data_IF_462729693936
#
_entry.id   IF_462729693936
#
_cell.length_a   1.000
_cell.length_b   1.000
_cell.length_c   1.000
_cell.angle_alpha   90.00
_cell.angle_beta   90.00
_cell.angle_gamma   90.00
#
_symmetry.space_group_name_H-M   'P 1'
#
loop_
_entity.id
_entity.type
_entity.pdbx_description
1 polymer ?
#
# COMPACT_ATOMS: atom_id res chain seq x y z
N UNK A 1 -2.01 -8.19 -3.54
CA UNK A 1 -0.65 -7.68 -3.92
C UNK A 1 0.00 -9.19 -4.82
N UNK A 2 0.10 -10.52 -3.77
CA UNK A 2 0.41 -11.56 -4.83
C UNK A 2 -0.40 -11.67 -6.18
N UNK A 3 -1.56 -11.21 -6.14
CA UNK A 3 -2.17 -10.66 -7.85
C UNK A 3 -1.72 -10.81 -8.82
N UNK A 4 -0.57 -9.49 -8.70
CA UNK A 4 -0.22 -8.52 -9.21
C UNK A 4 1.53 -9.64 -9.70
N UNK A 5 1.95 -10.44 -9.00
CA UNK A 5 2.80 -11.10 -9.79
C UNK A 5 2.43 -12.46 -10.43
N UNK A 6 0.31 -12.61 -10.04
CA UNK A 6 0.49 -14.29 -10.57
C UNK A 6 0.48 -13.94 -12.12
N UNK A 7 -0.03 -12.22 -12.54
CA UNK A 7 0.00 -12.38 -13.82
C UNK A 7 1.32 -12.36 -14.93
N UNK A 8 2.31 -12.75 -13.81
CA UNK A 8 3.78 -13.07 -14.28
C UNK A 8 3.97 -14.86 -14.36
N UNK A 9 2.94 -15.26 -14.50
CA UNK A 9 3.61 -17.01 -14.10
C UNK A 9 3.87 -17.43 -15.42
N UNK A 10 3.38 -16.75 -16.81
CA UNK A 10 3.36 -16.78 -17.86
C UNK A 10 4.66 -16.25 -18.36
N UNK A 11 5.29 -15.54 -17.60
CA UNK A 11 6.77 -15.51 -18.35
C UNK A 11 7.92 -15.99 -16.98
N UNK A 12 6.94 -16.81 -16.40
CA UNK A 12 8.38 -17.42 -15.30
C UNK A 12 9.09 -18.65 -16.25
N UNK A 13 10.05 -19.23 -16.10
CA UNK A 13 10.80 -20.20 -16.26
C UNK A 13 10.04 -21.83 -15.50
N UNK A 14 9.88 -22.67 -15.91
CA UNK A 14 9.36 -23.80 -14.96
C UNK A 14 8.40 -23.36 -14.14
N UNK A 15 7.17 -22.70 -14.81
CA UNK A 15 6.27 -22.14 -13.28
C UNK A 15 5.83 -22.89 -12.47
N UNK A 16 5.46 -24.01 -12.61
CA UNK A 16 5.47 -24.88 -11.75
C UNK A 16 6.07 -25.48 -10.60
N UNK A 17 7.37 -25.19 -10.43
CA UNK A 17 8.13 -25.10 -9.46
C UNK A 17 8.77 -23.89 -8.72
N UNK A 18 9.03 -22.95 -9.76
CA UNK A 18 9.71 -21.95 -9.05
C UNK A 18 8.92 -20.79 -8.63
N UNK A 19 7.70 -20.73 -9.47
CA UNK A 19 6.60 -19.58 -8.89
C UNK A 19 6.34 -19.87 -7.45
N UNK A 20 6.11 -21.27 -7.32
CA UNK A 20 5.62 -22.18 -6.01
C UNK A 20 6.84 -21.70 -4.93
N UNK A 21 7.94 -22.27 -5.02
CA UNK A 21 8.98 -22.00 -4.51
C UNK A 21 9.32 -20.28 -4.27
N UNK A 22 9.11 -19.49 -5.17
CA UNK A 22 9.02 -18.02 -5.24
C UNK A 22 8.53 -17.44 -3.91
N UNK A 23 7.00 -17.96 -4.07
CA UNK A 23 5.99 -17.51 -3.14
C UNK A 23 6.39 -17.67 -2.00
N UNK A 24 6.77 -18.91 -1.53
CA UNK A 24 6.75 -19.72 -0.48
C UNK A 24 8.34 -18.84 0.14
N UNK A 25 9.00 -18.65 -0.57
CA UNK A 25 10.39 -18.23 0.04
C UNK A 25 10.22 -16.63 0.27
N UNK A 26 9.12 -15.86 -0.63
CA UNK A 26 9.13 -14.56 -0.27
C UNK A 26 8.06 -14.44 0.95
N UNK A 27 7.21 -15.64 1.61
CA UNK A 27 6.30 -15.55 2.32
C UNK A 27 7.12 -15.74 3.71
N UNK A 28 8.34 -16.72 3.78
CA UNK A 28 8.96 -16.84 5.32
C UNK A 28 10.10 -15.41 5.46
N UNK A 29 10.49 -14.66 3.95
CA UNK A 29 11.81 -13.48 4.12
C UNK A 29 10.80 -12.66 4.74
N UNK A 30 9.41 -12.18 4.15
CA UNK A 30 8.52 -11.03 4.93
C UNK A 30 8.04 -11.41 6.25
N UNK A 31 7.48 -12.53 6.48
CA UNK A 31 7.28 -13.26 7.91
C UNK A 31 8.30 -12.85 8.84
N UNK A 32 9.67 -13.09 8.42
CA UNK A 32 10.88 -13.04 9.18
C UNK A 32 10.80 -11.53 9.63
N UNK A 33 10.98 -10.59 8.17
CA UNK A 33 11.58 -9.32 8.50
C UNK A 33 10.84 -8.63 8.87
N UNK A 34 9.05 -8.75 8.99
CA UNK A 34 8.41 -8.46 9.81
C UNK A 34 8.05 -8.38 11.24
N UNK A 35 8.57 -10.09 11.59
CA UNK A 35 8.71 -10.04 12.80
C UNK A 35 9.60 -9.41 13.47
N UNK A 36 10.97 -9.54 13.10
CA UNK A 36 11.88 -9.35 13.71
C UNK A 36 12.11 -7.43 13.70
N UNK A 37 11.57 -7.08 12.66
CA UNK A 37 11.13 -5.47 12.43
C UNK A 37 10.44 -5.01 13.79
N UNK A 38 9.00 -5.61 14.16
CA UNK A 38 8.23 -5.26 15.54
C UNK A 38 9.04 -5.80 16.25
N UNK A 39 9.73 -6.94 16.58
CA UNK A 39 10.67 -6.88 17.61
C UNK A 39 11.86 -5.86 18.25
N UNK A 40 12.62 -5.31 16.78
CA UNK A 40 13.33 -4.54 17.17
C UNK A 40 12.65 -3.46 17.40
N UNK A 41 11.41 -3.11 17.17
CA UNK A 41 10.59 -1.51 17.84
C UNK A 41 10.27 -1.78 18.53
N UNK A 42 9.93 -2.79 19.54
CA UNK A 42 9.81 -3.19 20.67
C UNK A 42 11.00 -3.06 22.16
N UNK A 43 12.30 -2.81 21.22
CA UNK A 43 13.81 -2.82 21.88
C UNK A 43 13.44 -1.26 22.02
N UNK A 44 13.67 -0.40 21.09
CA UNK A 44 13.46 0.66 21.23
C UNK A 44 13.12 2.11 21.39
N UNK A 45 11.37 1.20 21.73
CA UNK A 45 10.27 2.67 22.44
C UNK A 45 9.30 1.53 22.97
N UNK A 46 8.97 1.99 24.48
CA UNK A 46 8.02 1.91 24.92
C UNK A 46 6.78 2.24 24.68
N UNK A 47 6.05 1.06 24.02
CA UNK A 47 4.78 1.11 23.20
C UNK A 47 3.78 1.69 24.50
N UNK A 48 3.66 1.29 25.70
CA UNK A 48 3.08 1.63 26.47
C UNK A 48 2.62 3.55 26.79
N UNK A 49 4.45 3.76 27.28
CA UNK A 49 4.24 5.10 27.23
C UNK A 49 4.40 6.20 26.26
N UNK A 50 4.93 5.77 24.92
CA UNK A 50 4.19 6.41 23.75
C UNK A 50 3.52 6.38 23.36
N UNK A 51 2.44 5.19 22.90
CA UNK A 51 1.29 5.40 22.48
C UNK A 51 -0.18 5.72 23.29
N UNK A 52 0.03 6.09 24.46
CA UNK A 52 -0.93 6.43 25.70
C UNK A 52 -0.80 8.02 25.94
N UNK A 53 0.24 8.82 24.70
CA UNK A 53 0.42 9.77 24.79
C UNK A 53 -0.59 10.43 23.45
N UNK A 54 -1.67 11.27 23.95
CA UNK A 54 -2.56 11.96 22.68
C UNK A 54 -2.78 12.51 21.76
N UNK A 55 -1.19 12.78 21.70
CA UNK A 55 -0.70 13.19 20.21
C UNK A 55 -0.50 12.39 19.18
N UNK A 56 -0.48 10.91 19.37
CA UNK A 56 0.11 10.10 18.86
C UNK A 56 -1.19 9.30 17.93
N UNK A 57 -1.08 9.84 16.18
CA UNK A 57 -2.24 8.85 15.92
C UNK A 57 -1.28 7.83 14.58
N UNK A 58 -2.42 7.36 13.50
CA UNK A 58 -1.37 6.29 12.44
C UNK A 58 -0.93 7.44 11.43
N UNK A 59 -0.70 8.58 11.48
CA UNK A 59 -0.37 9.57 10.24
C UNK A 59 0.74 9.68 10.98
N UNK A 60 1.13 10.04 12.45
CA UNK A 60 2.69 10.39 12.98
C UNK A 60 3.47 9.54 13.76
N UNK A 61 2.44 8.30 13.89
CA UNK A 61 3.28 6.91 14.60
C UNK A 61 4.89 6.59 14.32
N UNK A 62 4.99 6.31 12.72
CA UNK A 62 6.58 6.92 12.10
C UNK A 62 7.60 7.77 12.82
N UNK A 63 7.07 9.00 12.74
CA UNK A 63 8.21 9.75 13.01
C UNK A 63 8.26 9.54 14.24
N UNK A 64 7.19 9.94 15.82
CA UNK A 64 7.35 9.48 17.15
C UNK A 64 8.00 8.12 17.18
N UNK A 65 8.29 7.07 16.44
CA UNK A 65 9.04 6.18 16.64
C UNK A 65 10.71 6.04 16.51
N UNK A 66 10.35 6.72 15.42
CA UNK A 66 12.26 7.28 14.83
C UNK A 66 12.50 8.08 15.48
N UNK A 67 11.69 9.32 16.26
CA UNK A 67 12.53 10.17 16.90
C UNK A 67 12.76 9.21 18.56
N UNK A 68 11.80 8.38 18.99
CA UNK A 68 12.19 7.29 20.17
C UNK A 68 13.62 6.62 19.66
N UNK A 69 13.57 5.72 18.43
CA UNK A 69 15.04 5.13 18.29
C UNK A 69 16.23 6.27 18.45
N UNK A 70 16.08 7.56 17.42
CA UNK A 70 17.38 8.24 17.83
C UNK A 70 17.89 8.63 19.33
N UNK A 71 16.99 8.55 19.98
CA UNK A 71 17.26 9.08 21.36
C UNK A 71 17.82 8.22 22.23
N UNK A 72 17.09 6.93 22.20
CA UNK A 72 17.42 5.35 22.53
C UNK A 72 18.87 4.98 21.98
N UNK A 73 19.08 5.59 21.30
CA UNK A 73 20.71 5.63 20.21
C UNK A 73 21.70 6.58 20.79
N UNK A 74 21.28 8.13 21.22
CA UNK A 74 22.14 8.41 22.04
C UNK A 74 22.20 8.51 23.04
N UNK A 75 21.45 8.15 23.87
CA UNK A 75 21.70 7.58 25.45
C UNK A 75 22.74 6.48 25.47
N UNK A 76 22.36 5.25 24.51
CA UNK A 76 23.49 3.92 24.36
C UNK A 76 24.73 4.81 24.25
N UNK A 77 25.04 5.62 23.11
CA UNK A 77 26.42 6.41 22.35
C UNK A 77 26.74 7.37 23.91
N UNK A 78 26.13 7.29 25.11
CA UNK A 78 26.28 8.37 26.03
C UNK A 78 26.61 9.52 25.58
N UNK A 79 25.99 10.09 24.93
CA UNK A 79 25.65 11.42 24.47
C UNK A 79 24.93 12.41 25.41
N UNK A 80 24.76 13.83 25.88
CA UNK A 80 24.32 14.38 26.83
C UNK A 80 22.66 14.50 26.41
N UNK A 81 21.99 14.72 27.45
CA UNK A 81 20.49 14.72 26.89
C UNK A 81 19.93 16.02 25.74
N UNK A 82 20.44 16.60 25.10
CA UNK A 82 20.42 17.50 24.82
C UNK A 82 20.82 17.07 23.25
N UNK A 83 21.93 16.30 22.99
CA UNK A 83 22.53 15.94 21.92
C UNK A 83 21.53 14.67 20.94
N UNK A 84 21.33 13.43 22.66
CA UNK A 84 20.35 12.63 22.28
C UNK A 84 19.12 13.19 21.91
N UNK A 85 18.75 14.36 22.70
CA UNK A 85 17.16 14.89 21.66
C UNK A 85 17.45 15.26 20.36
N UNK A 86 18.35 15.61 19.79
CA UNK A 86 18.74 16.59 18.82
C UNK A 86 19.36 15.46 17.58
N UNK A 87 19.68 14.24 17.90
CA UNK A 87 19.76 12.98 17.20
C UNK A 87 18.55 12.31 17.22
N UNK A 88 17.30 12.25 17.93
CA UNK A 88 15.96 11.63 17.77
C UNK A 88 15.63 12.66 16.86
N UNK A 89 15.49 14.12 16.60
CA UNK A 89 15.05 15.14 16.15
C UNK A 89 14.88 15.10 14.53
N UNK A 90 16.60 14.91 14.31
CA UNK A 90 17.43 14.19 12.94
C UNK A 90 16.93 13.04 12.43
N UNK A 91 16.45 11.94 13.03
CA UNK A 91 16.45 10.94 12.90
C UNK A 91 14.36 10.96 12.23
N UNK A 92 13.58 11.70 12.89
CA UNK A 92 12.32 11.87 12.91
C UNK A 92 12.36 12.92 11.33
N UNK A 93 13.15 13.50 11.23
CA UNK A 93 13.30 14.68 10.11
C UNK A 93 13.88 13.70 8.75
N UNK A 94 14.74 13.19 9.01
CA UNK A 94 15.61 12.45 7.48
C UNK A 94 14.28 11.03 7.35
N UNK A 95 13.28 10.58 8.21
CA UNK A 95 12.02 9.91 7.67
C UNK A 95 11.48 10.96 7.50
N UNK A 96 10.70 12.07 7.70
CA UNK A 96 9.48 12.48 7.11
C UNK A 96 10.18 12.71 5.31
N UNK A 97 11.67 13.59 5.31
CA UNK A 97 11.83 13.67 4.09
C UNK A 97 11.74 12.05 3.21
N UNK A 98 12.35 10.93 3.77
CA UNK A 98 12.41 9.80 2.97
C UNK A 98 10.68 9.72 2.68
N UNK A 99 9.74 8.93 3.37
CA UNK A 99 8.29 9.52 3.24
C UNK A 99 7.52 10.39 2.69
N UNK A 100 8.10 11.77 1.99
CA UNK A 100 7.59 12.49 1.22
C UNK A 100 8.14 11.89 -0.18
N UNK A 101 9.41 11.60 -0.11
CA UNK A 101 10.11 10.95 -1.63
C UNK A 101 8.87 9.99 -1.95
N UNK A 102 8.96 9.09 -1.46
CA UNK A 102 8.72 8.16 -1.06
C UNK A 102 6.80 7.80 -1.94
N UNK A 103 6.12 8.35 -1.03
CA UNK A 103 4.92 8.58 -1.09
C UNK A 103 5.03 9.69 -2.42
N UNK A 104 5.53 10.35 -3.09
CA UNK A 104 5.37 11.27 -4.16
C UNK A 104 5.42 10.53 -5.53
N UNK A 105 6.00 9.21 -4.98
CA UNK A 105 6.68 7.91 -6.08
C UNK A 105 5.41 7.36 -6.22
N UNK A 106 4.93 6.71 -5.29
CA UNK A 106 3.77 6.59 -5.42
C UNK A 106 2.69 7.03 -5.79
N UNK A 107 2.31 8.33 -5.49
CA UNK A 107 1.23 8.94 -6.05
C UNK A 107 1.34 8.87 -7.51
N UNK A 108 2.69 9.14 -7.96
CA UNK A 108 2.64 9.54 -9.63
C UNK A 108 2.25 7.89 -10.14
N UNK A 109 2.33 6.67 -9.52
CA UNK A 109 2.43 5.71 -9.91
C UNK A 109 0.72 5.26 -10.12
N UNK A 110 0.11 5.74 -8.84
CA UNK A 110 -1.31 5.64 -8.39
C UNK A 110 -2.40 6.40 -8.76
N UNK A 111 -1.87 7.19 -9.19
CA UNK A 111 -2.60 8.30 -9.97
C UNK A 111 -2.86 7.51 -11.53
N UNK A 112 -2.17 6.91 -12.84
CA UNK A 112 -2.55 6.81 -13.45
C UNK A 112 -2.79 5.22 -13.83
N UNK A 113 -2.09 4.28 -13.28
CA UNK A 113 -2.16 3.11 -13.49
C UNK A 113 -3.24 2.44 -12.97
N UNK A 114 -4.00 2.91 -12.16
CA UNK A 114 -5.39 2.51 -11.73
C UNK A 114 -6.63 2.80 -13.00
N UNK A 115 -6.82 4.33 -13.07
CA UNK A 115 -7.57 4.59 -13.97
C UNK A 115 -6.80 4.05 -15.63
N UNK A 116 -6.00 3.68 -16.05
CA UNK A 116 -5.53 3.20 -17.05
C UNK A 116 -5.97 2.00 -17.27
N UNK A 117 -5.65 0.71 -16.29
CA UNK A 117 -6.51 -0.57 -16.21
C UNK A 117 -7.88 -0.52 -16.11
N UNK A 118 -8.45 0.42 -15.44
CA UNK A 118 -10.03 -0.05 -15.64
C UNK A 118 -10.68 0.79 -17.01
N UNK A 119 -10.33 2.11 -17.86
CA UNK A 119 -10.35 2.38 -18.88
C UNK A 119 -9.73 1.52 -20.28
N UNK A 120 -8.87 0.99 -19.98
CA UNK A 120 -8.15 -0.06 -20.92
C UNK A 120 -8.85 -1.33 -20.94
N UNK A 121 -8.97 -1.93 -19.62
CA UNK A 121 -9.39 -2.99 -19.65
C UNK A 121 -11.25 -3.10 -19.44
N UNK A 122 -11.63 -2.37 -19.65
CA UNK A 122 -13.19 -2.58 -19.48
C UNK A 122 -13.77 -2.44 -20.73
N UNK A 123 -14.54 -2.65 -21.46
CA UNK A 123 -15.14 -2.69 -22.95
C UNK A 123 -15.98 -1.14 -23.18
N UNK A 124 -15.33 -0.41 -24.06
CA UNK A 124 -15.47 0.86 -24.15
C UNK A 124 -17.08 1.55 -23.77
N UNK A 125 -18.02 0.73 -25.02
CA UNK A 125 -19.23 0.95 -24.49
C UNK A 125 -19.84 1.82 -22.84
N UNK A 126 -19.18 1.13 -22.03
CA UNK A 126 -19.53 1.76 -20.73
C UNK A 126 -18.94 3.08 -20.03
N UNK A 127 -18.27 3.45 -21.09
CA UNK A 127 -17.83 4.83 -20.45
C UNK A 127 -17.96 6.00 -21.54
N UNK A 128 -17.81 7.23 -21.06
CA UNK A 128 -18.20 8.50 -21.87
C UNK A 128 -17.01 7.94 -22.88
N UNK A 129 -17.29 8.60 -24.23
CA UNK A 129 -16.62 8.68 -25.39
C UNK A 129 -15.24 9.34 -25.24
N UNK A 130 -15.46 10.67 -24.15
CA UNK A 130 -13.86 11.51 -24.39
C UNK A 130 -13.47 11.04 -23.52
N UNK A 131 -13.69 10.06 -22.51
CA UNK A 131 -12.77 9.16 -21.47
C UNK A 131 -11.93 8.19 -22.17
N UNK A 132 -12.78 7.73 -23.38
CA UNK A 132 -11.64 6.41 -24.27
C UNK A 132 -10.88 6.92 -24.76
N UNK A 133 -10.61 8.43 -25.15
CA UNK A 133 -9.50 8.95 -25.69
C UNK A 133 -8.38 8.74 -25.51
N UNK A 134 -7.54 8.13 -26.08
CA UNK A 134 -6.02 8.01 -25.83
C UNK A 134 -5.31 9.61 -26.52
N UNK A 135 -4.12 10.11 -25.84
CA UNK A 135 -3.57 11.10 -26.29
C UNK A 135 -2.01 10.52 -26.92
N UNK A 136 -1.36 11.19 -27.33
CA UNK A 136 0.04 10.47 -28.33
C UNK A 136 0.87 9.93 -27.42
N UNK A 137 1.05 9.71 -26.07
CA UNK A 137 1.58 8.71 -25.20
C UNK A 137 0.74 7.55 -24.65
N UNK A 138 -0.45 7.59 -25.44
CA UNK A 138 -1.48 5.88 -24.61
C UNK A 138 -1.95 6.47 -23.53
N UNK A 139 -2.13 7.18 -22.91
CA UNK A 139 -3.21 7.94 -21.81
C UNK A 139 -3.94 8.79 -22.13
N UNK A 140 -5.16 8.22 -21.22
CA UNK A 140 -6.67 8.41 -21.53
C UNK A 140 -6.91 10.16 -20.57
N UNK A 141 -6.42 11.10 -21.36
CA UNK A 141 -5.96 12.65 -20.64
C UNK A 141 -7.36 12.70 -20.23
N UNK A 142 -8.27 13.03 -20.64
CA UNK A 142 -9.82 13.19 -20.64
C UNK A 142 -10.16 13.18 -18.86
N UNK A 143 -9.86 11.64 -19.17
CA UNK A 143 -10.03 10.92 -17.63
C UNK A 143 -9.21 11.49 -16.45
N UNK A 144 -8.13 11.09 -17.03
CA UNK A 144 -7.02 11.97 -15.81
C UNK A 144 -7.21 13.35 -15.74
N UNK A 145 -7.90 14.24 -16.08
CA UNK A 145 -8.42 15.45 -15.71
C UNK A 145 -9.45 15.25 -14.72
N UNK A 146 -10.47 14.64 -15.35
CA UNK A 146 -11.67 14.52 -14.49
C UNK A 146 -11.19 14.38 -13.01
N UNK A 147 -10.64 13.02 -13.18
CA UNK A 147 -9.94 12.31 -11.97
C UNK A 147 -8.87 13.21 -10.80
N UNK A 148 -8.70 14.04 -11.70
CA UNK A 148 -7.98 15.23 -11.08
C UNK A 148 -8.76 16.41 -10.30
N UNK A 149 -9.49 16.80 -11.10
CA UNK A 149 -10.67 17.48 -10.51
C UNK A 149 -11.54 16.79 -9.37
N UNK A 150 -11.69 15.92 -9.78
CA UNK A 150 -12.90 15.19 -8.37
C UNK A 150 -11.68 15.03 -7.12
N UNK A 151 -10.54 14.63 -7.19
CA UNK A 151 -9.50 14.59 -6.20
C UNK A 151 -9.56 15.32 -5.29
N UNK A 152 -9.08 17.05 -6.26
CA UNK A 152 -9.17 18.27 -5.88
C UNK A 152 -10.30 18.35 -5.12
N UNK A 153 -11.79 18.60 -5.01
CA UNK A 153 -12.55 18.92 -4.59
C UNK A 153 -12.66 17.70 -3.38
N UNK A 154 -12.36 16.29 -3.48
CA UNK A 154 -12.73 15.83 -2.20
C UNK A 154 -11.30 16.21 -1.14
N UNK A 155 -10.39 16.74 -1.56
CA UNK A 155 -9.04 17.07 -0.51
C UNK A 155 -9.82 18.63 0.06
N UNK A 156 -10.32 19.76 -0.89
CA UNK A 156 -11.82 20.51 -0.07
C UNK A 156 -12.14 20.53 0.50
N UNK A 157 -12.94 19.38 0.68
CA UNK A 157 -14.03 18.70 1.36
C UNK A 157 -13.49 18.59 2.57
N UNK A 158 -12.81 17.48 2.22
CA UNK A 158 -12.23 16.89 4.10
C UNK A 158 -11.22 17.92 4.32
N UNK A 159 -10.90 18.76 3.87
CA UNK A 159 -10.01 19.86 4.38
C UNK A 159 -10.60 21.18 5.12
N UNK A 160 -11.69 21.13 4.68
CA UNK A 160 -12.31 22.34 5.38
C UNK A 160 -14.32 21.70 5.47
N UNK A 161 -14.60 20.59 5.40
CA UNK A 161 -15.48 20.22 5.99
C UNK A 161 -15.74 20.03 7.67
N UNK A 162 -14.86 19.78 8.55
CA UNK A 162 -14.64 19.40 9.35
C UNK A 162 -14.93 17.84 10.06
N UNK A 163 -15.34 17.81 11.63
CA UNK A 163 -15.29 16.44 11.90
C UNK A 163 -16.12 15.86 10.99
N UNK A 164 -17.27 15.63 10.55
CA UNK A 164 -18.46 14.97 9.85
C UNK A 164 -17.37 14.52 8.09
N UNK A 165 -16.90 15.58 7.55
CA UNK A 165 -16.42 15.52 6.40
C UNK A 165 -14.78 14.33 6.00
N UNK A 166 -14.56 14.35 7.22
CA UNK A 166 -12.75 14.03 8.04
C UNK A 166 -13.66 12.36 8.43
N UNK A 167 -14.48 12.18 9.46
CA UNK A 167 -15.70 11.07 8.97
C UNK A 167 -15.81 9.94 7.95
N UNK A 168 -16.66 10.70 6.94
CA UNK A 168 -16.99 10.35 6.21
C UNK A 168 -15.77 9.48 5.24
N UNK A 169 -14.83 10.57 4.87
CA UNK A 169 -13.69 10.25 4.16
C UNK A 169 -12.69 8.63 4.97
N UNK A 170 -12.61 8.36 6.28
CA UNK A 170 -12.54 7.49 6.99
C UNK A 170 -12.86 6.24 6.53
N UNK A 171 -14.76 6.47 6.50
CA UNK A 171 -15.25 5.27 6.25
C UNK A 171 -15.56 4.86 4.43
N UNK A 172 -14.84 6.09 3.43
CA UNK A 172 -14.86 5.52 2.48
C UNK A 172 -13.31 4.82 2.85
N UNK A 173 -12.60 5.45 2.61
CA UNK A 173 -11.14 4.39 2.96
C UNK A 173 -11.03 3.16 3.70
N UNK A 174 -11.93 3.08 4.56
CA UNK A 174 -12.31 1.59 5.14
C UNK A 174 -13.20 0.73 4.18
N UNK A 175 -13.98 1.72 3.26
CA UNK A 175 -14.81 0.36 1.91
C UNK A 175 -13.91 0.27 0.85
N UNK A 176 -13.04 0.74 0.69
CA UNK A 176 -12.30 0.79 -0.39
C UNK A 176 -10.98 -0.02 0.28
N UNK A 177 -10.74 -0.36 1.69
CA UNK A 177 -9.67 -1.36 1.92
C UNK A 177 -10.79 -2.71 1.96
N UNK A 178 -11.93 -2.48 2.54
CA UNK A 178 -12.74 -3.75 1.97
C UNK A 178 -13.18 -4.41 0.72
N UNK A 179 -13.73 -3.17 -0.07
CA UNK A 179 -13.23 -3.85 -1.40
C UNK A 179 -11.69 -4.18 -1.99
N UNK A 180 -11.06 -4.34 -1.37
CA UNK A 180 -9.66 -4.74 -2.13
C UNK A 180 -9.30 -6.09 -1.59
N UNK A 181 -10.27 -5.98 -0.68
CA UNK A 181 -10.42 -7.83 -0.20
C UNK A 181 -11.54 -9.28 -0.59
N UNK A 182 -12.67 -8.20 -0.89
CA UNK A 182 -13.35 -9.04 -1.53
C UNK A 182 -13.07 -9.66 -2.85
N UNK A 183 -12.49 -9.08 -4.01
CA UNK A 183 -11.63 -10.27 -5.13
C UNK A 183 -11.25 -11.41 -4.59
N UNK A 184 -10.41 -11.32 -3.23
CA UNK A 184 -10.04 -12.73 -2.55
C UNK A 184 -10.85 -13.65 -2.46
N UNK A 185 -12.27 -13.26 -2.10
CA UNK A 185 -13.23 -13.85 -1.58
C UNK A 185 -13.93 -14.79 -2.12
N UNK A 186 -13.86 -13.87 -3.18
CA UNK A 186 -14.91 -14.58 -4.72
C UNK A 186 -13.45 -15.59 -5.50
N UNK A 187 -12.42 -15.27 -5.15
CA UNK A 187 -11.02 -16.44 -6.13
C UNK A 187 -11.37 -17.44 -5.06
N UNK A 188 -10.88 -17.68 -4.26
CA UNK A 188 -10.80 -18.51 -3.08
C UNK A 188 -12.21 -19.33 -2.82
N UNK A 189 -13.69 -18.64 -3.28
CA UNK A 189 -15.04 -19.24 -3.25
C UNK A 189 -15.06 -20.03 -4.93
N UNK A 190 -14.41 -19.37 -5.89
CA UNK A 190 -14.37 -19.51 -7.40
C UNK A 190 -13.44 -20.77 -7.47
N UNK A 191 -12.37 -20.87 -6.71
CA UNK A 191 -11.63 -22.03 -6.81
C UNK A 191 -11.80 -23.73 -6.63
N UNK A 192 -13.18 -24.09 -5.99
CA UNK A 192 -13.78 -25.66 -6.13
C UNK A 192 -14.42 -25.26 -6.92
N UNK A 193 -15.21 -25.22 -7.56
CA UNK A 193 -15.91 -24.84 -8.49
C UNK A 193 -14.74 -24.86 -10.21
N UNK A 194 -14.02 -24.24 -10.06
CA UNK A 194 -12.55 -23.98 -11.35
C UNK A 194 -11.75 -25.44 -11.11
N UNK A 195 -11.41 -25.92 -9.91
CA UNK A 195 -11.46 -27.85 -9.52
C UNK A 195 -12.02 -28.64 -10.11
N UNK A 196 -13.46 -28.45 -10.18
CA UNK A 196 -14.57 -29.43 -10.70
C UNK A 196 -14.45 -29.69 -11.97
N UNK A 197 -14.11 -28.29 -12.96
CA UNK A 197 -14.19 -28.24 -14.45
C UNK A 197 -12.87 -29.22 -15.08
N UNK A 198 -13.52 -30.02 -15.69
CA UNK A 198 -12.29 -31.34 -16.45
C UNK A 198 -12.16 -30.69 -17.74
N UNK A 199 -12.58 -29.75 -18.26
CA UNK A 199 -12.57 -28.99 -19.72
C UNK A 199 -11.36 -27.82 -19.74
N UNK A 200 -10.72 -28.16 -19.08
CA UNK A 200 -9.69 -27.09 -19.18
C UNK A 200 -8.30 -27.76 -19.58
N UNK A 201 -7.31 -27.43 -19.89
CA UNK A 201 -5.92 -27.76 -20.39
C UNK A 201 -5.20 -27.21 -19.11
N UNK A 202 -4.51 -27.64 -17.64
CA UNK A 202 -4.02 -26.83 -17.15
C UNK A 202 -2.86 -27.08 -16.88
N UNK A 203 -1.94 -26.01 -17.18
CA UNK A 203 -0.12 -26.24 -17.46
C UNK A 203 0.26 -25.89 -15.52
N UNK A 204 -0.52 -26.03 -14.57
CA UNK A 204 0.06 -26.03 -12.92
C UNK A 204 -1.62 -26.52 -11.88
N UNK A 205 -1.56 -27.37 -11.47
CA UNK A 205 -2.20 -27.61 -9.99
C UNK A 205 -1.23 -28.01 -9.03
N UNK A 206 -1.68 -27.29 -8.11
CA UNK A 206 -1.07 -27.34 -6.36
C UNK A 206 -1.65 -28.08 -5.46
N UNK A 207 -2.83 -27.87 -5.76
CA UNK A 207 -3.93 -29.29 -4.79
C UNK A 207 -4.31 -30.07 -5.55
N UNK A 208 -3.38 -31.39 -5.64
CA UNK A 208 -4.37 -32.90 -6.23
C UNK A 208 -5.46 -32.99 -5.41
#
# INVERSE_FOLDING_TARGET
GIEAVGGLVDKTENPEKNFAKGIVFAAIVISIGYSLAIFLWGVSTNWQQVLSNGSVNLGNITYVLMKSLGVTLGNALHLSPEASLSLGVWFARITGLSMFLAYTGAFFTLCYSPLKAIIQGTPKALWPEPMTRLNAMGMPSIAMWMQCGLVTVFILLVSFGGGTASAFFNKLTLMANVSMTLPYLFLALAFPFFKARQDLDRPFVIFK
#
